data_IF_092618507208
#
_entry.id   IF_092618507208
#
_cell.length_a   1.000
_cell.length_b   1.000
_cell.length_c   1.000
_cell.angle_alpha   90.00
_cell.angle_beta   90.00
_cell.angle_gamma   90.00
#
_symmetry.space_group_name_H-M   'P 1'
#
loop_
_entity.id
_entity.type
_entity.pdbx_description
1 polymer ?
#
# COMPACT_ATOMS: atom_id res chain seq x y z
N UNK A 1 6.75 29.04 -7.60
CA UNK A 1 6.76 28.11 -5.84
C UNK A 1 8.17 27.09 -6.34
N UNK A 2 8.85 27.32 -5.09
CA UNK A 2 10.34 26.16 -5.19
C UNK A 2 9.40 24.59 -4.80
N UNK A 3 9.01 23.72 -5.15
CA UNK A 3 8.42 22.55 -5.14
C UNK A 3 9.19 21.35 -4.47
N UNK A 4 10.82 22.06 -4.67
CA UNK A 4 12.19 21.08 -4.53
C UNK A 4 12.07 20.64 -3.41
N UNK A 5 11.34 20.85 -2.29
CA UNK A 5 11.14 20.86 -1.20
C UNK A 5 10.02 20.65 -0.27
N UNK A 6 8.79 20.00 -1.17
CA UNK A 6 7.44 19.72 -0.01
C UNK A 6 7.66 18.31 0.20
N UNK A 7 7.80 18.66 1.78
CA UNK A 7 7.30 17.42 2.34
C UNK A 7 6.47 16.38 2.42
N UNK A 8 6.60 14.81 2.22
CA UNK A 8 5.65 13.37 2.35
C UNK A 8 5.50 13.48 3.79
N UNK A 9 4.50 13.03 4.31
CA UNK A 9 4.20 12.57 5.74
C UNK A 9 3.85 11.30 5.63
N UNK A 10 4.39 10.09 5.50
CA UNK A 10 4.08 8.80 5.66
C UNK A 10 3.68 8.36 6.42
N UNK A 11 2.09 7.63 6.80
CA UNK A 11 1.70 7.36 7.68
C UNK A 11 0.97 5.94 7.00
N UNK A 12 0.97 5.10 8.33
CA UNK A 12 0.88 3.28 8.17
C UNK A 12 -0.01 3.59 9.36
N UNK A 13 -1.84 2.66 9.42
CA UNK A 13 -2.09 2.37 10.68
C UNK A 13 -2.79 1.15 10.61
N UNK A 14 -2.81 0.52 11.84
CA UNK A 14 -3.69 -0.87 12.20
C UNK A 14 -4.80 -0.75 12.45
N UNK A 15 -5.89 -1.03 12.20
CA UNK A 15 -6.83 -1.08 12.59
C UNK A 15 -7.44 -2.58 13.26
N UNK A 16 -8.85 -1.92 13.94
CA UNK A 16 -9.08 -2.93 14.51
C UNK A 16 -10.37 -4.57 12.85
N UNK A 17 -10.49 -3.87 11.88
CA UNK A 17 -11.22 -4.08 10.75
C UNK A 17 -10.93 -3.14 9.54
N UNK A 18 -11.95 -3.32 8.63
CA UNK A 18 -12.11 -2.57 7.94
C UNK A 18 -13.46 -1.28 7.33
N UNK A 19 -14.24 -1.70 8.66
CA UNK A 19 -15.57 -0.94 8.99
C UNK A 19 -15.27 0.46 9.35
N UNK A 20 -15.38 1.16 8.71
CA UNK A 20 -15.70 2.93 9.06
C UNK A 20 -16.34 3.07 9.77
N UNK A 21 -17.38 2.11 10.14
CA UNK A 21 -18.74 2.38 11.35
C UNK A 21 -18.20 1.68 12.39
N UNK A 22 -17.60 0.54 12.37
CA UNK A 22 -17.42 -0.67 13.49
C UNK A 22 -15.98 -0.47 13.68
N UNK A 23 -14.88 -0.05 13.16
CA UNK A 23 -13.77 -0.58 13.84
C UNK A 23 -12.72 0.45 14.08
N UNK A 24 -11.86 0.44 14.87
CA UNK A 24 -11.22 1.72 15.26
C UNK A 24 -9.94 1.38 15.14
N UNK A 25 -9.06 2.67 14.69
CA UNK A 25 -7.53 2.55 14.96
C UNK A 25 -7.37 2.30 15.88
N UNK A 26 -5.98 1.60 16.31
CA UNK A 26 -5.20 1.00 17.37
C UNK A 26 -3.50 1.31 17.26
N UNK A 27 -3.07 1.49 15.91
CA UNK A 27 -1.93 1.67 15.70
C UNK A 27 -1.83 2.95 14.80
N UNK A 28 -0.31 3.99 15.38
CA UNK A 28 -0.32 4.72 14.05
C UNK A 28 1.07 5.37 13.72
N UNK A 29 1.47 4.84 12.93
CA UNK A 29 2.99 5.55 13.01
C UNK A 29 3.08 6.11 11.97
N UNK A 30 4.36 7.34 12.06
CA UNK A 30 4.26 8.87 11.05
C UNK A 30 6.09 8.64 10.88
N UNK A 31 6.09 9.04 9.69
CA UNK A 31 7.83 9.36 9.02
C UNK A 31 7.15 10.61 8.31
N UNK A 32 8.09 11.63 8.40
CA UNK A 32 8.56 12.69 7.65
C UNK A 32 9.38 12.72 6.70
N UNK A 33 9.65 12.68 4.96
CA UNK A 33 10.68 12.87 4.48
C UNK A 33 10.46 14.28 3.39
N UNK A 34 11.55 14.41 2.96
CA UNK A 34 11.57 15.46 1.96
C UNK A 34 10.85 14.78 0.54
N UNK A 35 11.55 15.20 -0.57
CA UNK A 35 10.77 15.06 -2.16
C UNK A 35 11.70 14.06 -2.36
N UNK A 36 13.22 13.63 -1.92
CA UNK A 36 13.80 12.73 -2.61
C UNK A 36 13.82 11.64 -1.31
N UNK A 37 12.12 11.28 -0.66
CA UNK A 37 12.65 10.47 0.07
C UNK A 37 13.35 9.73 1.38
N UNK A 38 13.95 10.99 1.45
CA UNK A 38 15.27 10.68 2.62
C UNK A 38 14.19 11.49 4.23
N UNK A 39 14.43 10.38 4.88
CA UNK A 39 13.73 10.83 6.24
C UNK A 39 14.14 11.53 6.81
N UNK A 40 13.39 12.61 7.55
CA UNK A 40 13.87 14.27 8.18
C UNK A 40 13.96 14.18 9.44
N UNK A 41 13.44 12.64 10.43
CA UNK A 41 13.62 12.41 11.54
C UNK A 41 13.47 10.57 11.65
N UNK A 42 13.35 10.59 13.10
CA UNK A 42 13.04 9.06 12.91
C UNK A 42 12.01 8.45 13.40
N UNK A 43 10.69 9.40 13.10
CA UNK A 43 9.38 9.11 12.99
C UNK A 43 8.83 9.03 14.78
N UNK A 44 7.33 8.52 14.56
CA UNK A 44 6.72 8.61 15.61
C UNK A 44 5.90 7.09 15.38
N UNK A 45 5.73 6.66 16.63
CA UNK A 45 4.78 5.37 16.60
C UNK A 45 4.24 5.04 17.83
N UNK A 46 2.98 5.12 17.69
CA UNK A 46 1.83 4.66 18.46
C UNK A 46 0.68 4.41 18.94
N UNK A 47 0.66 3.32 20.05
CA UNK A 47 -0.50 2.60 20.35
C UNK A 47 -1.66 3.12 20.55
N UNK A 48 -2.83 2.88 19.91
CA UNK A 48 -3.61 3.85 20.77
C UNK A 48 -4.95 2.99 21.16
N UNK A 49 -5.44 3.16 22.20
CA UNK A 49 -6.95 2.92 22.54
C UNK A 49 -7.99 2.79 22.10
N UNK A 50 -8.73 1.61 22.02
CA UNK A 50 -10.08 2.10 21.31
C UNK A 50 -10.85 1.24 21.86
N UNK A 51 -12.13 1.96 21.45
CA UNK A 51 -13.02 1.51 22.36
C UNK A 51 -13.34 -0.06 22.62
N UNK A 52 -13.93 -1.01 23.69
CA UNK A 52 -13.92 -2.05 24.33
C UNK A 52 -14.81 -2.78 23.00
N UNK A 53 -15.55 -2.50 22.24
CA UNK A 53 -16.79 -2.98 21.28
C UNK A 53 -16.02 -3.11 20.07
N UNK A 54 -14.90 -2.48 19.76
CA UNK A 54 -13.94 -2.57 18.77
C UNK A 54 -13.13 -3.81 18.52
N UNK A 55 -12.50 -3.87 20.04
CA UNK A 55 -11.79 -5.17 20.14
C UNK A 55 -12.57 -6.43 20.29
N UNK A 56 -14.29 -6.46 20.80
CA UNK A 56 -14.97 -7.81 21.11
C UNK A 56 -15.29 -8.41 19.56
N UNK A 57 -15.49 -7.03 18.67
CA UNK A 57 -16.11 -7.89 17.59
C UNK A 57 -15.24 -7.82 16.66
N UNK A 58 -13.52 -7.65 17.01
CA UNK A 58 -12.45 -7.89 16.23
C UNK A 58 -12.87 -9.97 14.97
N UNK A 59 -12.91 -9.90 14.22
CA UNK A 59 -12.41 -10.98 13.34
C UNK A 59 -11.27 -12.25 13.74
N UNK A 60 -11.46 -13.24 13.93
CA UNK A 60 -10.50 -14.25 14.49
C UNK A 60 -9.37 -13.69 13.32
N UNK A 61 -9.26 -13.18 11.95
CA UNK A 61 -8.47 -13.35 11.00
C UNK A 61 -7.66 -12.06 11.81
N UNK A 62 -8.01 -11.03 11.89
CA UNK A 62 -7.42 -9.62 12.21
C UNK A 62 -7.02 -9.78 13.81
N UNK A 63 -7.52 -10.20 14.47
CA UNK A 63 -7.11 -10.78 16.11
C UNK A 63 -5.88 -11.60 16.07
N UNK A 64 -6.03 -12.94 15.18
CA UNK A 64 -4.98 -13.93 15.07
C UNK A 64 -4.16 -13.31 14.62
N UNK A 65 -3.43 -12.18 13.75
CA UNK A 65 -2.19 -11.21 12.94
C UNK A 65 -1.74 -10.17 14.24
N UNK A 66 -2.81 -9.40 15.03
CA UNK A 66 -2.99 -8.67 15.75
C UNK A 66 -2.30 -9.42 16.92
N UNK A 67 -2.38 -10.28 17.44
CA UNK A 67 -1.85 -11.29 19.06
C UNK A 67 -0.73 -11.57 18.23
N UNK A 68 -0.09 -11.91 17.23
CA UNK A 68 1.17 -12.76 16.62
C UNK A 68 2.30 -11.27 16.19
N UNK A 69 1.71 -10.13 16.13
CA UNK A 69 2.64 -9.36 16.16
C UNK A 69 2.99 -8.54 17.37
N UNK A 70 2.19 -8.99 18.31
CA UNK A 70 2.33 -8.74 19.58
C UNK A 70 1.57 -7.26 19.94
N UNK A 71 0.97 -6.65 18.88
CA UNK A 71 0.37 -5.36 18.65
C UNK A 71 -0.63 -5.45 19.50
N UNK A 72 -1.87 -6.27 20.12
CA UNK A 72 -2.89 -6.55 21.20
C UNK A 72 -2.47 -5.96 22.54
N UNK A 73 -0.90 -6.98 22.86
CA UNK A 73 -0.40 -6.55 24.03
C UNK A 73 0.22 -4.88 24.32
N UNK A 74 0.61 -4.58 22.94
CA UNK A 74 1.57 -3.50 23.03
C UNK A 74 0.36 -2.30 23.23
N UNK A 75 -0.90 -2.48 22.82
CA UNK A 75 -1.99 -1.72 23.09
C UNK A 75 -3.19 -2.19 24.78
N UNK A 76 -2.78 -2.66 24.70
CA UNK A 76 -3.17 -2.82 26.24
C UNK A 76 -2.47 -2.62 27.27
N UNK A 77 -1.06 -2.75 26.78
CA UNK A 77 -0.49 -1.99 28.57
C UNK A 77 0.33 -0.79 27.84
N UNK A 78 0.78 0.00 26.79
CA UNK A 78 0.71 1.17 26.63
C UNK A 78 0.02 2.24 25.28
N UNK A 79 -1.40 1.47 25.27
CA UNK A 79 -2.51 2.22 24.16
C UNK A 79 -2.53 4.14 25.28
N UNK A 80 -2.79 4.71 24.26
CA UNK A 80 -3.04 5.96 24.26
C UNK A 80 -4.29 6.32 24.30
N UNK A 81 -5.04 7.61 24.49
CA UNK A 81 -6.42 8.15 24.46
C UNK A 81 -6.05 8.83 22.73
N UNK A 82 -6.52 8.59 21.59
CA UNK A 82 -6.83 9.24 20.08
C UNK A 82 -6.39 10.62 20.26
N UNK A 83 -6.87 11.33 20.90
CA UNK A 83 -6.78 12.70 21.19
C UNK A 83 -5.60 13.20 21.18
N UNK A 84 -5.01 12.79 22.19
CA UNK A 84 -3.39 12.75 22.66
C UNK A 84 -2.50 12.63 21.57
N UNK A 85 -2.83 11.27 21.52
CA UNK A 85 -2.05 10.94 20.02
C UNK A 85 -1.95 12.01 18.68
N UNK A 86 -3.35 12.61 18.05
CA UNK A 86 -3.72 13.04 17.36
C UNK A 86 -2.68 14.69 17.59
N UNK A 87 -3.03 14.87 18.67
CA UNK A 87 -2.31 16.47 19.13
C UNK A 87 -0.73 15.81 18.76
N UNK A 88 -0.10 15.25 19.15
CA UNK A 88 1.51 15.03 19.41
C UNK A 88 1.60 14.43 17.75
N UNK A 89 0.82 13.50 17.04
CA UNK A 89 1.48 13.60 15.52
C UNK A 89 0.91 14.91 14.92
N UNK A 90 0.02 15.88 14.76
CA UNK A 90 0.17 16.80 13.89
C UNK A 90 1.24 17.99 14.36
N UNK A 91 1.49 18.24 15.90
CA UNK A 91 2.63 18.72 16.21
C UNK A 91 3.72 18.35 15.50
N UNK A 92 4.23 16.83 15.52
CA UNK A 92 5.26 16.35 14.62
C UNK A 92 5.57 16.79 13.55
N UNK A 93 4.25 16.77 12.59
CA UNK A 93 4.24 17.22 11.26
C UNK A 93 4.24 18.59 11.07
N UNK A 94 3.46 19.20 11.86
CA UNK A 94 4.29 20.66 11.76
C UNK A 94 5.53 21.72 11.78
N UNK A 95 6.31 20.35 12.28
CA UNK A 95 8.01 20.94 12.86
C UNK A 95 8.50 20.59 10.96
N UNK A 96 8.39 20.11 10.21
CA UNK A 96 8.51 19.91 9.02
C UNK A 96 7.67 20.40 8.07
N UNK A 97 6.35 20.46 8.27
CA UNK A 97 5.21 20.68 7.29
C UNK A 97 4.38 22.19 7.81
N UNK A 98 4.90 23.37 8.20
CA UNK A 98 4.78 24.05 8.81
C UNK A 98 2.85 24.51 8.62
N UNK A 99 3.68 24.93 6.96
CA UNK A 99 2.36 25.60 5.96
C UNK A 99 0.84 24.59 6.00
N UNK A 100 -0.02 24.68 6.36
CA UNK A 100 -1.56 24.38 6.07
C UNK A 100 -1.48 23.84 4.63
N UNK A 101 -2.27 22.40 4.19
CA UNK A 101 -2.33 22.24 2.80
C UNK A 101 -1.65 21.99 1.88
N UNK A 102 -0.15 21.48 2.66
CA UNK A 102 0.91 21.79 1.25
C UNK A 102 1.52 19.79 1.62
N UNK A 103 1.51 19.48 2.44
CA UNK A 103 2.42 18.17 2.43
C UNK A 103 1.34 17.55 2.18
N UNK A 104 1.84 16.14 1.51
CA UNK A 104 0.51 15.49 0.71
C UNK A 104 1.03 13.99 1.54
N UNK A 105 -0.29 13.35 2.34
CA UNK A 105 -0.04 11.90 2.72
C UNK A 105 0.64 10.99 1.80
N UNK A 106 1.45 9.84 2.07
CA UNK A 106 2.06 9.12 1.55
C UNK A 106 1.51 7.38 2.04
N UNK A 107 1.74 6.86 1.48
CA UNK A 107 2.08 5.23 1.82
C UNK A 107 1.34 4.14 0.71
N UNK A 108 1.47 2.70 1.07
CA UNK A 108 0.98 1.83 0.60
C UNK A 108 -0.45 1.84 0.77
N UNK A 109 -1.47 1.34 -0.43
CA UNK A 109 -2.93 1.20 -0.15
C UNK A 109 -2.95 2.82 0.53
N UNK A 110 -2.32 3.84 1.47
CA UNK A 110 -2.45 4.79 1.86
C UNK A 110 -4.05 5.01 1.92
N UNK A 111 -5.29 5.48 0.66
CA UNK A 111 -6.46 5.32 0.92
C UNK A 111 -7.35 4.75 1.72
N UNK A 112 -7.07 3.74 2.22
CA UNK A 112 -7.36 3.24 3.34
C UNK A 112 -7.02 3.81 4.84
N UNK A 113 -5.84 4.13 5.18
CA UNK A 113 -5.84 4.81 6.06
C UNK A 113 -6.27 6.38 6.44
N UNK A 114 -6.15 6.52 5.16
CA UNK A 114 -6.96 8.35 4.98
C UNK A 114 -8.13 7.79 5.17
N UNK A 115 -9.68 7.25 5.13
CA UNK A 115 -10.65 6.83 5.73
C UNK A 115 -10.74 6.91 7.05
N UNK A 116 -9.89 6.20 7.98
CA UNK A 116 -9.89 6.36 9.18
C UNK A 116 -9.29 7.56 9.72
N UNK A 117 -7.96 8.11 9.18
CA UNK A 117 -7.66 9.67 9.70
C UNK A 117 -8.66 10.48 9.43
N UNK A 118 -9.38 10.66 8.03
CA UNK A 118 -10.40 11.27 8.10
C UNK A 118 -11.47 11.53 9.12
N UNK A 119 -12.13 10.51 9.83
CA UNK A 119 -12.75 9.85 10.88
C UNK A 119 -12.44 10.45 12.46
N UNK A 120 -10.70 9.91 12.37
CA UNK A 120 -10.53 9.74 13.84
C UNK A 120 -9.79 10.82 13.98
N UNK A 121 -8.86 11.64 12.90
CA UNK A 121 -8.16 12.24 12.87
C UNK A 121 -8.23 13.70 12.59
N UNK A 122 -9.35 14.52 12.25
CA UNK A 122 -9.96 14.93 11.35
C UNK A 122 -8.65 16.68 11.05
N UNK A 123 -8.36 16.91 12.52
CA UNK A 123 -7.39 18.27 12.10
C UNK A 123 -6.17 17.91 12.01
N UNK A 124 -5.13 16.57 12.34
CA UNK A 124 -4.63 16.22 11.16
C UNK A 124 -4.79 16.24 9.71
N UNK A 125 -5.92 15.86 9.50
CA UNK A 125 -6.11 16.07 7.96
C UNK A 125 -6.77 17.15 7.09
N UNK A 126 -7.25 18.02 8.30
CA UNK A 126 -7.30 19.58 7.66
C UNK A 126 -5.56 20.44 7.14
N UNK A 127 -4.71 19.59 8.22
CA UNK A 127 -3.51 20.50 7.70
C UNK A 127 -3.15 19.66 6.92
N UNK A 128 -3.29 18.44 6.39
CA UNK A 128 -2.44 18.32 5.48
C UNK A 128 -3.24 18.33 3.83
N UNK A 129 -2.67 17.94 2.57
CA UNK A 129 -3.05 18.18 1.56
C UNK A 129 -4.04 17.08 1.20
N UNK A 130 -5.18 17.54 0.41
CA UNK A 130 -6.51 16.31 0.25
C UNK A 130 -5.83 15.28 -0.65
N UNK A 131 -4.72 15.15 -1.15
CA UNK A 131 -4.18 14.41 -2.54
C UNK A 131 -3.33 13.41 -1.24
N UNK A 132 -2.91 12.25 -1.99
CA UNK A 132 -2.13 11.61 -1.70
C UNK A 132 -1.01 10.82 -2.86
N UNK A 133 -0.04 10.40 -2.28
CA UNK A 133 0.96 9.47 -3.11
C UNK A 133 1.05 7.70 -2.48
N UNK A 134 -0.08 7.41 -3.34
CA UNK A 134 -0.03 5.89 -2.97
C UNK A 134 0.74 5.20 -4.14
N UNK A 135 1.41 4.49 -2.91
CA UNK A 135 2.88 3.62 -3.64
C UNK A 135 2.07 2.18 -4.16
N UNK A 136 0.90 1.72 -3.67
CA UNK A 136 0.30 0.52 -4.73
C UNK A 136 -0.16 1.34 -5.90
N UNK A 137 -0.44 2.53 -5.68
CA UNK A 137 -1.03 2.81 -7.55
C UNK A 137 0.13 2.29 -8.34
N UNK A 138 1.21 2.93 -7.82
CA UNK A 138 2.63 2.92 -8.92
C UNK A 138 3.16 1.45 -9.09
N UNK A 139 2.54 0.44 -7.87
CA UNK A 139 3.24 -0.75 -8.15
C UNK A 139 2.12 -1.52 -8.95
N UNK A 140 1.05 -1.00 -9.23
CA UNK A 140 0.12 -1.53 -10.07
C UNK A 140 0.33 -1.35 -11.55
N UNK A 141 0.80 -0.27 -11.82
CA UNK A 141 1.37 0.49 -13.04
C UNK A 141 2.82 -0.29 -13.57
N UNK A 142 3.50 -0.80 -12.17
CA UNK A 142 4.55 -1.47 -13.10
C UNK A 142 4.09 -2.77 -13.07
N UNK A 143 3.15 -3.57 -12.17
CA UNK A 143 2.65 -4.71 -12.98
C UNK A 143 2.52 -5.15 -14.06
N UNK A 144 1.55 -4.01 -14.75
CA UNK A 144 1.26 -4.30 -16.15
C UNK A 144 2.06 -3.71 -17.32
N UNK A 145 3.00 -2.81 -17.37
CA UNK A 145 3.52 -1.94 -18.21
C UNK A 145 5.53 -2.27 -18.16
N UNK A 146 5.72 -2.93 -16.77
CA UNK A 146 7.26 -3.27 -16.52
C UNK A 146 7.08 -4.46 -15.05
N UNK A 147 6.69 -5.54 -15.59
CA UNK A 147 6.71 -6.91 -15.10
C UNK A 147 8.10 -7.06 -14.62
N UNK A 148 8.30 -6.90 -15.07
CA UNK A 148 10.10 -7.26 -14.66
C UNK A 148 10.83 -6.39 -13.54
N UNK A 149 10.60 -5.26 -13.81
CA UNK A 149 10.51 -4.35 -12.14
C UNK A 149 9.56 -4.52 -11.33
N UNK A 150 8.15 -4.74 -11.80
CA UNK A 150 7.54 -5.50 -10.84
C UNK A 150 8.15 -6.66 -9.97
N UNK A 151 8.47 -7.50 -10.70
CA UNK A 151 9.03 -9.03 -9.81
C UNK A 151 10.38 -9.03 -9.23
N UNK A 152 11.10 -7.69 -9.66
CA UNK A 152 12.25 -7.45 -8.73
C UNK A 152 12.15 -6.45 -7.75
N UNK A 153 11.42 -6.16 -7.26
CA UNK A 153 10.68 -5.10 -6.11
C UNK A 153 11.38 -5.48 -4.64
N UNK A 154 11.89 -5.15 -4.06
CA UNK A 154 12.03 -5.50 -2.24
C UNK A 154 10.94 -6.62 -1.69
N UNK A 155 11.19 -7.47 -1.41
CA UNK A 155 10.12 -8.49 -0.91
C UNK A 155 9.53 -7.97 0.76
N UNK A 156 8.25 -7.46 0.78
CA UNK A 156 8.38 -7.06 2.42
C UNK A 156 8.23 -7.96 3.23
N UNK A 157 9.00 -7.52 4.65
CA UNK A 157 9.22 -8.70 5.82
C UNK A 157 8.23 -8.04 7.24
N UNK A 158 7.73 -7.17 7.28
CA UNK A 158 7.78 -5.75 8.11
C UNK A 158 6.62 -6.42 9.26
N UNK A 159 6.21 -7.79 9.06
CA UNK A 159 5.32 -8.57 9.88
C UNK A 159 4.44 -7.60 10.77
N UNK A 160 3.44 -6.69 10.03
CA UNK A 160 2.12 -6.26 10.19
C UNK A 160 2.45 -5.40 11.17
N UNK A 161 3.54 -4.30 11.60
CA UNK A 161 3.68 -3.21 12.26
C UNK A 161 3.87 -2.17 11.69
N UNK A 162 3.22 -1.35 11.60
CA UNK A 162 3.28 0.11 11.05
C UNK A 162 4.28 1.08 10.79
N UNK A 163 5.49 0.88 11.41
CA UNK A 163 6.67 1.59 11.40
C UNK A 163 7.54 1.19 10.42
N UNK A 164 7.46 -0.42 10.70
CA UNK A 164 8.11 -1.13 9.76
C UNK A 164 7.81 -1.19 8.25
N UNK A 165 6.55 -1.12 7.97
CA UNK A 165 5.45 -1.03 6.62
C UNK A 165 5.94 0.03 6.21
N UNK A 166 5.55 0.98 7.05
CA UNK A 166 6.38 3.11 5.96
C UNK A 166 7.65 2.58 5.71
N UNK A 167 8.63 2.16 6.00
CA UNK A 167 9.75 2.23 6.26
C UNK A 167 9.68 1.14 4.51
N UNK A 168 9.10 0.14 4.77
CA UNK A 168 9.17 -0.83 3.82
C UNK A 168 8.55 0.09 2.45
N UNK A 169 7.44 0.86 2.60
CA UNK A 169 6.74 1.71 1.36
C UNK A 169 7.51 2.84 0.87
N UNK A 170 8.63 3.37 1.70
CA UNK A 170 9.32 4.20 1.64
C UNK A 170 10.48 4.07 0.80
N UNK A 171 11.36 2.57 1.19
CA UNK A 171 12.04 1.62 0.37
C UNK A 171 11.50 1.25 -0.95
N UNK A 172 10.08 0.56 -1.38
CA UNK A 172 9.11 0.05 -2.11
C UNK A 172 9.45 1.27 -3.57
N UNK A 173 8.84 2.68 -3.04
CA UNK A 173 8.58 3.57 -3.81
C UNK A 173 10.21 4.57 -4.27
N UNK A 174 11.21 4.54 -3.43
CA UNK A 174 12.30 4.34 -3.81
C UNK A 174 13.02 3.46 -4.87
N UNK A 175 12.81 2.49 -4.75
CA UNK A 175 13.14 1.72 -5.93
C UNK A 175 12.23 2.03 -6.97
N UNK A 176 10.98 1.99 -7.39
CA UNK A 176 10.54 2.51 -8.55
C UNK A 176 10.68 3.62 -8.75
N UNK A 177 10.80 4.81 -8.47
CA UNK A 177 11.55 5.92 -8.63
C UNK A 177 12.86 5.54 -9.56
N UNK A 178 13.82 4.73 -9.00
CA UNK A 178 15.05 4.68 -9.76
C UNK A 178 14.86 3.77 -10.97
N UNK A 179 13.88 2.95 -11.41
CA UNK A 179 13.65 1.94 -12.20
C UNK A 179 12.71 2.23 -13.73
N UNK A 180 11.58 2.74 -13.22
CA UNK A 180 10.40 3.49 -13.57
C UNK A 180 10.20 4.88 -14.51
N UNK A 181 11.33 5.76 -13.71
CA UNK A 181 10.87 7.05 -14.07
C UNK A 181 12.66 7.13 -14.52
N UNK A 182 12.49 8.43 -15.38
CA UNK A 182 14.21 8.92 -15.86
C UNK A 182 14.87 9.54 -14.96
N UNK A 183 16.47 8.86 -15.11
CA UNK A 183 16.83 9.42 -14.13
C UNK A 183 17.46 11.05 -14.65
N UNK A 184 17.19 10.78 -16.06
CA UNK A 184 17.91 12.45 -16.48
C UNK A 184 15.76 13.08 -16.98
N UNK A 185 15.82 14.35 -16.15
CA UNK A 185 14.71 15.16 -16.54
C UNK A 185 14.41 15.57 -18.13
N UNK A 186 13.30 15.06 -18.59
CA UNK A 186 12.79 15.10 -20.38
C UNK A 186 13.03 16.86 -20.53
N UNK A 187 13.76 17.03 -21.45
CA UNK A 187 13.75 18.52 -22.14
C UNK A 187 12.15 18.89 -22.14
N UNK A 188 11.71 20.11 -22.11
CA UNK A 188 10.91 20.53 -22.25
C UNK A 188 9.85 20.46 -23.79
N UNK A 189 10.82 20.35 -25.06
CA UNK A 189 10.15 20.56 -25.95
C UNK A 189 9.77 18.39 -26.23
N UNK A 190 10.27 17.84 -25.54
CA UNK A 190 10.38 16.38 -25.35
C UNK A 190 9.04 16.21 -24.65
N UNK A 191 8.42 16.62 -23.89
CA UNK A 191 7.83 16.23 -22.88
C UNK A 191 5.89 17.13 -23.42
N UNK A 192 6.48 18.63 -24.50
CA UNK A 192 5.36 19.04 -25.35
C UNK A 192 5.20 17.98 -26.39
N UNK A 193 5.57 17.66 -26.99
CA UNK A 193 5.72 16.81 -27.93
C UNK A 193 4.87 15.71 -27.66
N UNK A 194 5.35 14.58 -25.93
CA UNK A 194 4.66 13.55 -25.63
C UNK A 194 3.02 13.91 -25.27
N UNK A 195 2.58 15.16 -24.63
CA UNK A 195 1.70 15.67 -24.75
C UNK A 195 0.52 15.77 -25.55
N UNK A 196 1.01 16.52 -26.45
CA UNK A 196 0.36 16.86 -28.01
C UNK A 196 0.08 14.70 -28.64
N UNK A 197 0.87 14.12 -28.62
CA UNK A 197 0.80 13.03 -29.62
C UNK A 197 -0.59 12.12 -28.78
N UNK A 198 -0.62 12.41 -27.13
CA UNK A 198 -2.11 11.85 -26.20
C UNK A 198 -2.79 12.44 -26.05
N UNK A 199 -2.62 13.91 -26.50
CA UNK A 199 -4.47 14.83 -26.11
C UNK A 199 -5.47 14.43 -27.04
N UNK A 200 -6.21 14.16 -26.17
CA UNK A 200 -7.30 13.15 -26.49
C UNK A 200 -7.65 12.21 -26.95
N UNK A 201 -6.34 11.43 -26.98
CA UNK A 201 -6.50 10.03 -27.74
C UNK A 201 -7.66 8.86 -27.06
N UNK A 202 -7.64 9.15 -25.69
CA UNK A 202 -8.57 8.25 -24.93
C UNK A 202 -10.37 8.14 -25.75
N UNK A 203 -10.23 10.11 -25.90
CA UNK A 203 -11.67 10.21 -26.07
C UNK A 203 -11.93 9.46 -27.34
N UNK A 204 -11.43 9.51 -28.57
CA UNK A 204 -10.88 9.31 -29.60
C UNK A 204 -11.11 8.30 -29.58
N UNK A 205 -9.83 6.89 -29.27
CA UNK A 205 -10.15 5.89 -28.58
C UNK A 205 -11.94 4.71 -28.52
N UNK A 206 -12.33 5.66 -27.50
CA UNK A 206 -13.60 5.30 -27.29
C UNK A 206 -14.57 5.84 -28.20
N UNK A 207 -14.39 6.83 -29.23
CA UNK A 207 -15.17 7.37 -30.25
C UNK A 207 -15.48 5.93 -31.27
N UNK A 208 -14.59 5.68 -31.43
CA UNK A 208 -14.35 4.88 -32.47
C UNK A 208 -14.52 3.45 -32.05
N UNK A 209 -15.36 3.08 -31.31
CA UNK A 209 -15.52 1.47 -30.44
C UNK A 209 -14.76 0.94 -29.55
N UNK A 210 -13.84 1.13 -29.98
CA UNK A 210 -12.73 0.61 -29.18
C UNK A 210 -12.03 -0.51 -30.20
N UNK A 211 -11.26 -1.25 -29.63
CA UNK A 211 -10.68 -2.18 -31.04
C UNK A 211 -11.73 -3.76 -30.69
N UNK A 212 -12.36 -3.57 -30.12
CA UNK A 212 -13.39 -4.62 -29.83
C UNK A 212 -13.89 -4.15 -31.35
N UNK A 213 -14.85 -2.99 -31.80
CA UNK A 213 -15.72 -3.14 -33.17
C UNK A 213 -15.33 -3.49 -34.12
N UNK A 214 -13.46 -3.54 -34.36
CA UNK A 214 -13.67 -4.08 -36.04
C UNK A 214 -13.20 -5.23 -35.99
N UNK A 215 -13.58 -6.02 -34.90
CA UNK A 215 -13.69 -7.54 -35.10
C UNK A 215 -15.21 -8.01 -34.88
N UNK A 216 -15.91 -7.20 -35.35
CA UNK A 216 -17.10 -7.70 -35.76
C UNK A 216 -17.87 -7.59 -37.44
N UNK A 217 -16.75 -6.97 -37.70
CA UNK A 217 -17.02 -6.48 -39.04
C UNK A 217 -17.13 -7.86 -40.02
N UNK A 218 -15.99 -8.66 -39.58
CA UNK A 218 -15.43 -9.89 -40.53
C UNK A 218 -16.00 -10.92 -40.44
N UNK A 219 -16.86 -11.51 -40.19
CA UNK A 219 -17.10 -12.88 -39.80
C UNK A 219 -18.68 -13.41 -40.16
N UNK A 220 -19.20 -12.92 -41.05
CA UNK A 220 -20.43 -14.02 -41.31
C UNK A 220 -20.39 -15.02 -42.42
N UNK A 221 -20.30 -16.03 -42.72
CA UNK A 221 -20.74 -16.82 -43.83
C UNK A 221 -20.20 -18.28 -43.48
N UNK A 222 -21.41 -19.43 -42.81
CA UNK A 222 -21.31 -20.82 -43.33
C UNK A 222 -20.18 -21.32 -42.02
N UNK A 223 -21.28 -22.06 -40.92
CA UNK A 223 -21.71 -23.49 -41.15
C UNK A 223 -20.65 -24.70 -41.62
N UNK A 224 -20.76 -25.90 -40.76
CA UNK A 224 -21.69 -26.50 -40.08
C UNK A 224 -20.98 -27.84 -39.74
N UNK A 225 -21.31 -28.20 -38.42
CA UNK A 225 -20.98 -29.43 -37.58
C UNK A 225 -19.88 -30.25 -37.30
N UNK A 226 -19.23 -30.57 -36.23
CA UNK A 226 -20.05 -30.99 -34.88
C UNK A 226 -18.72 -31.96 -34.67
N UNK A 227 -19.27 -32.34 -33.35
CA UNK A 227 -18.57 -33.48 -32.67
C UNK A 227 -18.00 -33.43 -30.55
N UNK A 228 -19.09 -34.31 -29.99
CA UNK A 228 -18.30 -34.08 -28.41
C UNK A 228 -17.30 -35.29 -27.97
N UNK A 229 -16.56 -34.42 -27.05
CA UNK A 229 -15.89 -35.55 -26.16
C UNK A 229 -15.02 -34.58 -24.93
N UNK A 230 -15.26 -34.53 -23.76
CA UNK A 230 -16.00 -35.28 -22.57
C UNK A 230 -15.51 -34.37 -21.32
N UNK A 231 -15.96 -34.56 -20.24
CA UNK A 231 -16.04 -34.06 -19.05
C UNK A 231 -14.50 -34.43 -18.19
N UNK A 232 -13.53 -33.41 -17.56
CA UNK A 232 -12.88 -33.82 -16.36
C UNK A 232 -12.12 -32.74 -16.04
N UNK A 233 -12.15 -31.32 -15.08
CA UNK A 233 -12.21 -31.61 -13.60
C UNK A 233 -10.56 -31.94 -12.91
N UNK A 234 -10.52 -30.55 -11.69
CA UNK A 234 -9.29 -30.38 -10.87
C UNK A 234 -8.72 -31.08 -10.71
N UNK A 235 -7.15 -30.60 -10.75
CA UNK A 235 -6.34 -30.95 -9.69
C UNK A 235 -5.41 -29.83 -9.57
N UNK A 236 -5.11 -29.49 -7.79
CA UNK A 236 -4.44 -29.49 -7.11
C UNK A 236 -3.24 -30.12 -6.88
N UNK A 237 -1.95 -30.06 -6.66
CA UNK A 237 -1.09 -30.68 -5.72
C UNK A 237 -0.36 -29.99 -4.84
N UNK A 238 -0.40 -30.79 -3.62
CA UNK A 238 0.02 -30.53 -2.04
C UNK A 238 1.33 -31.59 -2.13
N UNK A 239 3.09 -30.68 -2.18
CA UNK A 239 3.81 -31.66 -1.73
C UNK A 239 3.25 -32.46 -0.25
N UNK A 240 4.17 -34.00 -0.26
CA UNK A 240 4.00 -34.78 0.99
C UNK A 240 5.49 -34.50 1.85
N UNK A 241 5.02 -34.57 2.94
CA UNK A 241 6.23 -34.99 3.89
C UNK A 241 5.92 -36.27 4.16
N UNK A 242 7.66 -36.94 4.42
CA UNK A 242 7.83 -37.94 4.74
C UNK A 242 8.70 -38.08 5.40
N UNK A 243 7.93 -38.63 7.04
CA UNK A 243 9.25 -38.75 7.84
C UNK A 243 9.09 -40.50 8.40
N UNK A 244 10.69 -40.74 8.50
CA UNK A 244 11.14 -41.86 9.68
C UNK A 244 11.79 -41.65 10.71
N UNK A 245 11.80 -42.08 11.45
CA UNK A 245 12.75 -42.12 12.55
C UNK A 245 13.24 -43.51 12.79
N UNK A 246 14.74 -43.43 12.98
CA UNK A 246 15.77 -44.34 13.77
C UNK A 246 16.02 -44.28 14.65
N UNK A 247 16.11 -45.24 15.97
CA UNK A 247 16.64 -44.21 17.22
C UNK A 247 18.47 -45.15 17.72
N UNK A 248 19.02 -44.95 18.02
CA UNK A 248 20.35 -45.42 19.03
C UNK A 248 21.37 -44.93 19.21
N UNK A 249 21.41 -44.40 20.23
CA UNK A 249 22.72 -44.20 21.41
C UNK A 249 23.89 -43.81 20.82
N UNK A 250 24.82 -43.90 22.20
CA UNK A 250 25.61 -42.22 22.37
C UNK A 250 27.24 -42.63 22.34
N UNK A 251 28.02 -40.74 22.27
CA UNK A 251 29.05 -41.07 22.55
C UNK A 251 29.77 -39.95 23.53
N UNK A 252 30.04 -39.82 25.09
CA UNK A 252 30.40 -38.58 25.54
C UNK A 252 32.08 -38.38 25.33
N UNK A 253 32.40 -37.71 25.91
CA UNK A 253 33.80 -37.33 26.07
C UNK A 253 34.04 -36.26 24.54
N UNK A 254 34.45 -34.97 25.19
CA UNK A 254 35.16 -34.16 26.08
C UNK A 254 34.37 -32.63 25.96
#
# INVERSE_FOLDING_TARGET
MNLDNEPLVWIDCEMTGLSLRDDALIEIAVVVTDSELVPLAPGLNFAITPPPEALEQMDDFVRNMHTKSGLLEVVASQGRPLAEVEAEVLDYVKRFAPVPRKAILAGNSVHTDKAFLDRDMPTLMEHLHYRIVDVSSVKELARRWYPKAYYAAPKKAGGHLAMADILESIDELAYYRAVLFPLEQPRTGACRRAAAAVAGAAARALAAGGPAAEAAGAGAVAGDQGEQVGADAAGAEAAPATGAATAGTPRRID
#
